data_IF_861898997062
#
_entry.id   IF_861898997062
#
_cell.length_a   1.000
_cell.length_b   1.000
_cell.length_c   1.000
_cell.angle_alpha   90.00
_cell.angle_beta   90.00
_cell.angle_gamma   90.00
#
_symmetry.space_group_name_H-M   'P 1'
#
loop_
_entity.id
_entity.type
_entity.pdbx_description
1 polymer ?
#
# COMPACT_ATOMS: atom_id res chain seq x y z
N UNK A 1 -39.78 3.79 3.72
CA UNK A 1 -38.32 3.09 3.54
C UNK A 1 -38.03 2.80 2.39
N UNK A 2 -36.95 3.43 1.39
CA UNK A 2 -36.32 2.78 0.32
C UNK A 2 -35.03 4.14 0.12
N UNK A 3 -34.11 3.74 -0.10
CA UNK A 3 -33.43 2.47 -0.26
C UNK A 3 -31.37 2.64 -0.14
N UNK A 4 -31.41 2.32 0.36
CA UNK A 4 -29.72 2.49 0.19
C UNK A 4 -28.51 2.38 -0.90
N UNK A 5 -29.62 1.88 -2.14
CA UNK A 5 -28.62 1.41 -3.24
C UNK A 5 -28.24 2.63 -4.11
N UNK A 6 -27.28 3.13 -3.38
CA UNK A 6 -26.57 4.48 -4.14
C UNK A 6 -25.43 3.73 -5.07
N UNK A 7 -24.93 2.46 -4.02
CA UNK A 7 -23.82 2.47 -4.85
C UNK A 7 -24.08 0.34 -4.90
N UNK A 8 -22.88 0.04 -5.65
CA UNK A 8 -22.35 -1.25 -6.03
C UNK A 8 -21.14 -1.83 -5.39
N UNK A 9 -21.03 -2.89 -5.07
CA UNK A 9 -20.20 -3.46 -4.80
C UNK A 9 -19.17 -4.27 -5.83
N UNK A 10 -18.10 -3.76 -6.95
CA UNK A 10 -17.25 -4.38 -7.65
C UNK A 10 -15.91 -5.09 -7.12
N UNK A 11 -15.57 -6.43 -7.65
CA UNK A 11 -14.30 -7.01 -7.89
C UNK A 11 -13.37 -6.23 -8.51
N UNK A 12 -12.14 -5.48 -8.39
CA UNK A 12 -11.05 -5.58 -9.52
C UNK A 12 -10.14 -6.58 -9.30
N UNK A 13 -10.31 -6.85 -10.33
CA UNK A 13 -9.28 -7.91 -10.84
C UNK A 13 -7.93 -8.12 -11.08
N UNK A 14 -7.13 -8.68 -11.02
CA UNK A 14 -5.71 -8.65 -11.27
C UNK A 14 -5.26 -10.01 -11.92
N UNK A 15 -4.52 -9.85 -12.86
CA UNK A 15 -3.72 -11.22 -13.16
C UNK A 15 -2.62 -11.76 -12.23
N UNK A 16 -1.67 -11.03 -11.60
CA UNK A 16 -0.88 -11.41 -10.59
C UNK A 16 -1.23 -11.24 -9.11
N UNK A 17 -0.63 -12.20 -8.32
CA UNK A 17 -1.28 -11.63 -6.98
C UNK A 17 -1.07 -10.45 -6.36
N UNK A 18 -1.44 -9.49 -5.70
CA UNK A 18 -1.14 -8.28 -5.11
C UNK A 18 -0.40 -8.29 -3.56
N UNK A 19 0.39 -7.48 -2.65
CA UNK A 19 1.00 -7.87 -2.15
C UNK A 19 0.18 -8.25 -0.86
N UNK A 20 -1.19 -7.94 -0.88
CA UNK A 20 -2.34 -8.55 0.51
C UNK A 20 -2.63 -10.11 -0.04
N UNK A 21 -2.03 -10.59 -0.90
CA UNK A 21 -2.06 -11.60 -1.66
C UNK A 21 -3.31 -12.41 -2.21
N UNK A 22 -4.28 -11.76 -2.74
CA UNK A 22 -5.44 -11.46 -3.53
C UNK A 22 -5.32 -11.04 -5.23
N UNK A 23 -6.17 -11.97 -5.64
CA UNK A 23 -5.97 -11.46 -7.00
C UNK A 23 -7.83 -10.17 -7.14
N UNK A 24 -7.81 -10.07 -6.59
CA UNK A 24 -8.55 -8.86 -6.31
C UNK A 24 -8.84 -7.57 -5.35
N UNK A 25 -9.19 -6.60 -5.52
CA UNK A 25 -9.88 -6.08 -3.91
C UNK A 25 -11.49 -5.27 -4.59
N UNK A 26 -11.75 -4.75 -3.33
CA UNK A 26 -13.25 -4.45 -3.36
C UNK A 26 -13.49 -3.22 -3.42
N UNK A 27 -14.07 -2.74 -4.20
CA UNK A 27 -14.69 -1.20 -4.69
C UNK A 27 -16.36 -0.76 -4.87
N UNK A 28 -16.62 0.19 -4.11
CA UNK A 28 -17.92 0.65 -4.10
C UNK A 28 -18.27 1.50 -5.23
N UNK A 29 -19.14 1.77 -6.21
CA UNK A 29 -19.06 2.25 -7.16
C UNK A 29 -20.33 3.11 -7.77
N UNK A 30 -20.95 3.68 -8.21
CA UNK A 30 -22.21 4.03 -7.93
C UNK A 30 -23.29 3.20 -9.01
N UNK A 31 -24.26 3.12 -8.94
CA UNK A 31 -24.92 1.97 -9.35
C UNK A 31 -24.73 2.04 -11.15
N UNK A 32 -25.08 3.27 -11.03
CA UNK A 32 -24.96 3.27 -13.26
C UNK A 32 -23.67 3.79 -13.67
N UNK A 33 -22.76 3.43 -12.58
CA UNK A 33 -20.79 2.75 -13.34
C UNK A 33 -21.01 1.68 -14.28
N UNK A 34 -20.54 1.77 -15.50
CA UNK A 34 -20.54 0.84 -16.29
C UNK A 34 -19.13 -0.01 -15.94
N UNK A 35 -19.61 -1.70 -15.22
CA UNK A 35 -18.47 -2.69 -14.96
C UNK A 35 -18.12 -3.40 -16.19
N UNK A 36 -16.67 -3.35 -16.58
CA UNK A 36 -15.78 -3.88 -17.44
C UNK A 36 -14.59 -4.31 -17.32
N UNK A 37 -13.78 -5.21 -17.71
CA UNK A 37 -12.44 -5.55 -17.34
C UNK A 37 -11.40 -4.16 -17.36
N UNK A 38 -11.17 -4.38 -16.22
CA UNK A 38 -10.44 -5.79 -15.27
C UNK A 38 -11.32 -5.77 -14.18
N UNK A 39 -12.88 -5.29 -13.85
CA UNK A 39 -13.58 -5.81 -13.07
C UNK A 39 -15.13 -6.10 -13.23
N UNK A 40 -15.92 -6.99 -11.74
CA UNK A 40 -16.68 -7.58 -11.80
C UNK A 40 -17.72 -7.57 -11.08
N UNK A 41 -18.13 -7.83 -11.31
CA UNK A 41 -19.63 -8.02 -10.17
C UNK A 41 -20.14 -9.11 -9.44
N UNK A 42 -19.76 -9.91 -10.17
CA UNK A 42 -20.03 -12.21 -10.01
C UNK A 42 -19.47 -11.81 -8.51
N UNK A 43 -20.20 -12.49 -7.64
CA UNK A 43 -20.25 -12.36 -6.09
C UNK A 43 -18.72 -14.06 -6.14
N UNK A 44 -17.86 -13.90 -5.01
CA UNK A 44 -17.25 -14.77 -5.25
C UNK A 44 -18.00 -16.28 -4.52
N UNK A 45 -18.10 -17.18 -4.94
CA UNK A 45 -18.73 -18.63 -4.61
C UNK A 45 -18.39 -18.92 -3.66
N UNK A 46 -19.43 -19.25 -2.73
CA UNK A 46 -19.47 -20.14 -1.62
C UNK A 46 -18.03 -21.42 -1.28
N UNK A 47 -17.68 -22.02 -2.22
CA UNK A 47 -16.86 -23.07 -1.78
C UNK A 47 -15.60 -22.22 -1.79
N UNK A 48 -15.02 -21.15 -2.74
CA UNK A 48 -13.95 -20.28 -2.82
C UNK A 48 -14.00 -19.55 -1.45
N UNK A 49 -14.97 -19.73 -0.59
CA UNK A 49 -14.19 -18.75 0.92
C UNK A 49 -13.10 -20.02 1.24
N UNK A 50 -12.45 -18.84 2.55
CA UNK A 50 -10.81 -19.62 2.69
C UNK A 50 -9.92 -19.85 1.66
N UNK A 51 -10.11 -20.04 0.37
CA UNK A 51 -9.17 -19.84 -0.53
C UNK A 51 -8.54 -18.85 -1.39
N UNK A 52 -7.51 -18.72 -1.71
CA UNK A 52 -7.32 -17.38 -2.76
C UNK A 52 -8.31 -17.15 -4.20
N UNK A 53 -9.32 -16.73 -4.72
CA UNK A 53 -9.97 -16.74 -5.72
C UNK A 53 -9.37 -15.73 -6.36
N UNK A 54 -9.39 -16.86 -7.76
CA UNK A 54 -9.21 -15.45 -8.81
C UNK A 54 -10.41 -16.01 -9.86
N UNK A 55 -10.34 -14.73 -10.51
CA UNK A 55 -11.29 -14.50 -12.22
C UNK A 55 -10.90 -14.51 -13.01
N UNK A 56 -11.18 -15.54 -13.78
CA UNK A 56 -10.98 -15.95 -15.18
C UNK A 56 -11.86 -15.51 -16.09
N UNK A 57 -10.68 -14.50 -16.76
CA UNK A 57 -12.04 -13.97 -17.94
C UNK A 57 -11.89 -14.67 -19.27
N UNK A 58 -11.49 -15.37 -19.43
CA UNK A 58 -11.86 -16.80 -20.71
C UNK A 58 -13.14 -17.46 -20.10
N UNK A 59 -13.34 -17.95 -18.91
CA UNK A 59 -15.00 -18.77 -18.55
C UNK A 59 -15.66 -17.89 -18.17
N UNK A 60 -15.55 -16.67 -17.64
CA UNK A 60 -16.06 -16.01 -16.08
C UNK A 60 -16.26 -16.05 -15.35
N UNK A 61 -15.45 -17.12 -14.45
CA UNK A 61 -15.97 -17.50 -13.53
C UNK A 61 -14.62 -17.24 -12.61
N UNK A 62 -15.18 -17.13 -11.19
CA UNK A 62 -14.11 -17.74 -10.12
C UNK A 62 -13.68 -18.87 -10.03
N UNK A 63 -12.16 -18.87 -9.90
CA UNK A 63 -11.39 -20.41 -9.42
C UNK A 63 -10.68 -20.52 -8.65
N UNK A 64 -10.14 -21.14 -7.99
CA UNK A 64 -9.31 -21.49 -7.10
C UNK A 64 -7.71 -21.53 -7.68
N UNK A 65 -7.18 -20.51 -7.36
CA UNK A 65 -5.91 -19.96 -8.02
C UNK A 65 -4.69 -21.16 -7.19
N UNK A 66 -4.97 -22.21 -6.64
CA UNK A 66 -4.02 -23.57 -5.53
C UNK A 66 -3.37 -22.70 -5.13
N UNK A 67 -2.68 -21.54 -4.21
CA UNK A 67 -2.25 -21.17 -3.83
C UNK A 67 -2.48 -20.97 -2.53
N UNK A 68 -1.55 -21.20 -1.68
CA UNK A 68 -1.85 -22.19 -0.32
C UNK A 68 -2.11 -20.60 0.58
N UNK A 69 -3.15 -19.92 0.76
CA UNK A 69 -3.39 -18.82 1.58
C UNK A 69 -2.76 -18.45 3.05
N UNK A 70 -1.89 -19.25 3.91
CA UNK A 70 -1.17 -18.89 4.51
C UNK A 70 0.06 -18.65 4.15
N UNK A 71 0.69 -19.13 2.97
CA UNK A 71 2.08 -19.28 2.52
C UNK A 71 1.79 -17.22 2.01
N UNK A 72 0.89 -16.62 1.29
CA UNK A 72 0.31 -15.97 0.74
C UNK A 72 0.63 -14.44 1.61
N UNK A 73 -0.21 -14.90 3.35
CA UNK A 73 -0.67 -14.26 3.81
C UNK A 73 0.67 -13.66 5.08
N UNK A 74 1.20 -15.16 4.84
CA UNK A 74 3.07 -14.49 5.75
C UNK A 74 3.69 -13.70 4.69
N UNK A 75 3.48 -14.29 3.60
CA UNK A 75 4.41 -12.96 2.13
C UNK A 75 4.00 -11.66 2.43
N UNK A 76 2.34 -11.42 2.49
CA UNK A 76 2.19 -9.84 2.44
C UNK A 76 2.44 -9.39 4.04
N UNK A 77 2.47 -9.73 4.98
CA UNK A 77 2.84 -9.81 5.90
C UNK A 77 4.28 -9.18 6.20
N UNK A 78 5.24 -10.01 5.55
CA UNK A 78 7.02 -10.12 5.57
C UNK A 78 6.87 -8.25 4.45
N UNK A 79 5.96 -8.59 3.38
CA UNK A 79 6.44 -7.38 2.39
C UNK A 79 5.50 -6.08 3.67
N UNK A 80 4.56 -5.69 3.86
CA UNK A 80 4.65 -4.89 4.91
C UNK A 80 5.38 -4.62 6.10
N UNK A 81 6.11 -5.98 6.98
CA UNK A 81 7.01 -4.99 7.56
C UNK A 81 8.14 -4.54 6.89
N UNK A 82 8.63 -5.23 5.82
CA UNK A 82 10.11 -4.26 5.17
C UNK A 82 9.29 -2.87 4.72
N UNK A 83 8.26 -2.86 4.54
CA UNK A 83 7.74 -1.15 3.91
C UNK A 83 7.55 -0.19 5.30
N UNK A 84 7.41 -1.18 6.52
CA UNK A 84 7.16 -0.45 7.92
C UNK A 84 8.76 -0.16 8.09
N UNK A 85 10.11 -1.22 8.21
CA UNK A 85 11.01 -0.80 8.53
C UNK A 85 11.63 0.40 7.78
N UNK A 86 11.49 0.46 6.48
CA UNK A 86 11.79 1.53 5.37
C UNK A 86 11.94 3.19 5.79
N UNK A 87 9.66 3.01 6.37
CA UNK A 87 9.92 4.28 6.80
C UNK A 87 9.87 4.71 8.26
N UNK A 88 10.28 3.56 9.24
CA UNK A 88 10.92 3.58 10.46
C UNK A 88 12.25 4.26 10.04
N UNK A 89 13.18 3.79 9.20
CA UNK A 89 14.24 4.41 8.64
C UNK A 89 14.61 5.39 8.20
N UNK A 90 13.53 6.04 7.40
CA UNK A 90 13.56 7.63 6.73
C UNK A 90 13.15 8.58 8.39
N UNK A 91 12.22 8.22 8.95
CA UNK A 91 11.58 8.90 10.16
C UNK A 91 12.67 9.26 11.03
N UNK A 92 13.89 8.32 11.44
CA UNK A 92 14.92 8.13 12.54
C UNK A 92 16.12 9.43 11.94
N UNK A 93 15.71 8.91 10.20
CA UNK A 93 17.31 10.18 9.20
C UNK A 93 16.25 11.14 9.57
N UNK A 94 15.38 11.76 9.11
CA UNK A 94 14.71 13.21 9.64
C UNK A 94 14.73 13.23 10.56
N UNK A 95 14.07 12.70 12.02
CA UNK A 95 14.26 13.28 13.50
C UNK A 95 15.63 13.78 13.43
N UNK A 96 16.59 12.52 13.25
CA UNK A 96 18.19 13.19 13.73
C UNK A 96 18.79 14.43 12.84
N UNK A 97 18.06 14.40 11.40
CA UNK A 97 18.51 15.82 10.63
C UNK A 97 17.47 16.99 11.38
N UNK A 98 16.34 17.08 12.27
CA UNK A 98 16.08 18.09 13.00
C UNK A 98 16.66 18.46 14.39
N UNK A 99 16.89 16.95 15.24
CA UNK A 99 18.05 17.67 16.14
C UNK A 99 18.94 17.94 15.80
N UNK A 100 19.93 17.86 14.64
CA UNK A 100 20.67 18.53 14.19
C UNK A 100 20.36 19.98 13.74
N UNK A 101 19.48 20.19 13.05
CA UNK A 101 18.94 21.88 12.98
C UNK A 101 19.05 22.47 14.41
N UNK A 102 17.81 21.98 15.00
CA UNK A 102 17.51 22.53 16.87
C UNK A 102 18.88 22.81 17.55
N UNK A 103 20.21 21.99 17.40
CA UNK A 103 21.20 21.74 17.88
C UNK A 103 21.69 23.41 17.46
N UNK A 104 22.05 23.73 16.15
CA UNK A 104 22.66 24.81 15.47
C UNK A 104 22.05 26.15 15.85
N UNK A 105 20.64 25.84 16.41
CA UNK A 105 19.62 27.44 16.42
C UNK A 105 20.15 27.50 17.72
N UNK A 106 19.70 26.47 18.73
CA UNK A 106 20.33 26.70 20.40
C UNK A 106 21.26 26.74 20.48
N UNK A 107 22.66 27.21 19.80
CA UNK A 107 23.72 26.79 19.98
C UNK A 107 24.71 28.09 19.03
N UNK A 108 24.17 29.41 18.84
CA UNK A 108 25.14 30.49 17.81
C UNK A 108 26.45 30.31 18.09
N UNK A 109 27.11 29.61 19.26
CA UNK A 109 28.28 30.17 19.05
C UNK A 109 29.04 29.36 18.41
N UNK A 110 29.45 28.27 17.30
CA UNK A 110 29.54 27.44 16.45
C UNK A 110 30.32 27.57 14.97
N UNK A 111 29.74 28.95 15.01
CA UNK A 111 30.03 29.74 13.65
C UNK A 111 30.75 31.02 13.57
N UNK A 112 31.42 31.38 14.49
CA UNK A 112 32.21 32.32 14.52
C UNK A 112 33.69 32.20 14.93
N UNK A 113 34.31 31.03 14.54
CA UNK A 113 35.94 30.64 14.88
C UNK A 113 36.36 30.22 13.47
N UNK A 114 36.11 30.51 12.15
CA UNK A 114 37.39 30.25 11.40
C UNK A 114 36.90 31.15 10.37
N UNK A 115 37.53 32.20 10.55
CA UNK A 115 37.91 33.45 9.84
C UNK A 115 39.52 34.20 10.61
N UNK A 116 40.55 33.35 10.50
CA UNK A 116 41.95 33.72 10.77
C UNK A 116 42.62 34.10 9.59
N UNK A 117 43.10 35.44 9.36
CA UNK A 117 44.34 35.78 8.21
C UNK A 117 44.41 35.22 7.08
N UNK A 118 44.32 36.71 5.92
CA UNK A 118 45.23 37.00 4.84
C UNK A 118 45.64 38.61 5.00
N UNK A 119 46.90 38.31 5.21
CA UNK A 119 47.57 39.82 5.39
C UNK A 119 47.75 40.48 4.25
N UNK A 120 48.01 41.96 4.25
CA UNK A 120 48.04 42.82 3.04
C UNK A 120 48.00 44.34 3.66
N UNK A 121 48.39 45.53 3.60
CA UNK A 121 49.70 45.99 3.35
C UNK A 121 49.87 46.68 4.55
#
# INVERSE_FOLDING_TARGET
>A
MAETDTYKQIYVTYPVQQQDGNFYHIDYVPQYVPVEYPKTTDPIPAELQGKIAKYDWQTGEWIDSQIDPTTAAITALQANAALLMVQFTTIKTALAGLEKQVATLTNPTANTTATTTTKEA
#
